data_IF_938494067526
#
_entry.id   IF_938494067526
#
_cell.length_a   1.000
_cell.length_b   1.000
_cell.length_c   1.000
_cell.angle_alpha   90.00
_cell.angle_beta   90.00
_cell.angle_gamma   90.00
#
_symmetry.space_group_name_H-M   'P 1'
#
loop_
_entity.id
_entity.type
_entity.pdbx_description
1 polymer ?
#
# COMPACT_ATOMS: atom_id res chain seq x y z
N UNK A 1 -22.60 -24.72 12.02
CA UNK A 1 -21.48 -24.16 12.34
C UNK A 1 -20.52 -23.70 10.94
N UNK A 2 -20.55 -22.60 10.94
CA UNK A 2 -20.22 -22.16 9.77
C UNK A 2 -18.67 -22.04 9.09
N UNK A 3 -18.51 -22.78 8.18
CA UNK A 3 -17.31 -22.94 7.27
C UNK A 3 -16.97 -21.47 6.73
N UNK A 4 -15.98 -20.35 6.99
CA UNK A 4 -16.04 -19.63 6.47
C UNK A 4 -15.49 -20.00 5.29
N UNK A 5 -16.02 -19.05 4.22
CA UNK A 5 -15.62 -19.30 2.68
C UNK A 5 -14.41 -18.41 2.56
N UNK A 6 -13.26 -19.33 2.54
CA UNK A 6 -11.93 -18.22 2.38
C UNK A 6 -12.27 -17.78 1.02
N UNK A 7 -12.21 -16.22 1.08
CA UNK A 7 -12.39 -15.30 -0.04
C UNK A 7 -11.05 -15.78 -0.78
N UNK A 8 -11.21 -16.52 -1.99
CA UNK A 8 -10.28 -16.16 -2.87
C UNK A 8 -10.14 -14.93 -3.13
N UNK A 9 -9.19 -14.05 -3.01
CA UNK A 9 -8.91 -12.52 -3.72
C UNK A 9 -7.99 -13.03 -4.82
N UNK A 10 -8.38 -13.91 -5.75
CA UNK A 10 -8.39 -13.71 -6.76
C UNK A 10 -8.85 -12.32 -7.77
N UNK A 11 -8.04 -11.35 -7.70
CA UNK A 11 -9.12 -9.79 -7.76
C UNK A 11 -8.40 -9.27 -9.09
N UNK A 12 -9.09 -9.21 -9.91
CA UNK A 12 -8.87 -8.93 -11.48
C UNK A 12 -9.20 -6.97 -11.03
N UNK A 13 -9.74 -6.70 -9.93
CA UNK A 13 -9.51 -5.74 -9.84
C UNK A 13 -8.62 -5.23 -8.07
N UNK A 14 -7.66 -5.45 -8.18
CA UNK A 14 -6.77 -4.99 -7.39
C UNK A 14 -5.93 -4.39 -7.71
N UNK A 15 -5.73 -2.66 -7.20
CA UNK A 15 -4.88 -1.75 -7.85
C UNK A 15 -3.47 -1.97 -6.49
N UNK A 16 -2.62 -2.36 -7.20
CA UNK A 16 -1.11 -2.26 -6.63
C UNK A 16 -0.47 -1.08 -6.43
N UNK A 17 -0.08 -0.49 -5.21
CA UNK A 17 0.51 0.72 -5.18
C UNK A 17 1.91 0.60 -5.03
N UNK A 18 3.29 0.44 -5.73
CA UNK A 18 4.48 0.04 -5.32
C UNK A 18 5.15 1.29 -4.96
N UNK A 19 5.86 1.45 -3.90
CA UNK A 19 6.64 2.33 -3.30
C UNK A 19 8.12 1.78 -3.02
N UNK A 20 8.83 2.33 -3.67
CA UNK A 20 10.04 2.02 -2.88
C UNK A 20 10.66 2.35 -1.97
N UNK A 21 11.29 1.45 -0.95
CA UNK A 21 11.24 1.16 0.02
C UNK A 21 13.02 2.35 0.51
N UNK A 22 13.44 2.91 -0.39
CA UNK A 22 14.46 4.29 -0.10
C UNK A 22 14.16 5.13 -1.24
N UNK A 23 12.45 5.50 -1.11
CA UNK A 23 12.12 6.69 -1.47
C UNK A 23 12.78 7.76 -1.15
N UNK A 24 13.39 9.26 -1.58
CA UNK A 24 13.82 9.99 -1.02
C UNK A 24 12.54 11.42 -1.16
N UNK A 25 13.06 12.47 -0.32
CA UNK A 25 12.11 13.24 -0.06
C UNK A 25 12.08 13.78 -1.83
N UNK A 26 13.03 13.93 -2.62
CA UNK A 26 13.17 14.53 -3.91
C UNK A 26 11.94 13.23 -4.83
N UNK A 27 11.50 12.79 -4.68
CA UNK A 27 11.18 11.47 -5.17
C UNK A 27 9.44 11.50 -5.22
N UNK A 28 9.36 11.73 -3.88
CA UNK A 28 8.05 11.85 -2.62
C UNK A 28 7.10 12.18 -3.86
N UNK A 29 7.16 13.42 -4.35
CA UNK A 29 5.77 14.16 -4.74
C UNK A 29 5.51 13.58 -6.41
N UNK A 30 6.64 12.61 -7.05
CA UNK A 30 6.62 12.88 -8.00
C UNK A 30 5.93 11.32 -7.72
N UNK A 31 6.50 10.65 -6.86
CA UNK A 31 5.55 8.94 -6.62
C UNK A 31 3.89 9.53 -6.08
N UNK A 32 3.34 10.14 -5.32
CA UNK A 32 2.54 10.63 -4.95
C UNK A 32 1.34 10.95 -6.06
N UNK A 33 1.90 11.94 -7.13
CA UNK A 33 0.91 12.07 -7.91
C UNK A 33 0.76 11.07 -8.51
N UNK A 34 1.35 10.16 -8.77
CA UNK A 34 0.99 8.60 -9.49
C UNK A 34 0.89 7.55 -8.89
N UNK A 35 0.44 7.52 -7.46
CA UNK A 35 -0.43 7.49 -6.51
C UNK A 35 -1.78 7.73 -6.60
N UNK A 36 -1.75 8.39 -7.02
CA UNK A 36 -3.30 9.50 -7.08
C UNK A 36 -3.49 9.19 -8.60
N UNK A 37 -3.28 9.34 -9.24
CA UNK A 37 -3.72 9.29 -11.02
C UNK A 37 -4.56 7.39 -10.99
N UNK A 38 -3.68 6.64 -10.16
CA UNK A 38 -3.51 5.38 -10.18
C UNK A 38 -5.15 4.79 -9.19
N UNK A 39 -5.09 5.68 -8.18
CA UNK A 39 -6.55 5.66 -7.15
C UNK A 39 -7.55 6.53 -8.38
N UNK A 40 -7.38 7.03 -8.81
CA UNK A 40 -8.80 8.01 -9.72
C UNK A 40 -9.02 7.30 -11.07
N UNK A 41 -8.23 6.51 -11.72
CA UNK A 41 -8.55 5.44 -12.98
C UNK A 41 -9.23 4.28 -12.39
N UNK A 42 -8.86 4.06 -11.42
CA UNK A 42 -9.13 2.29 -10.99
C UNK A 42 -10.56 2.33 -9.61
N UNK A 43 -11.51 1.75 -9.54
CA UNK A 43 -12.37 1.44 -8.74
C UNK A 43 -11.80 0.72 -7.53
N UNK A 44 -11.35 0.23 -7.40
CA UNK A 44 -10.59 -1.55 -6.90
C UNK A 44 -10.00 -1.38 -5.54
N UNK A 45 -9.67 -2.19 -5.23
CA UNK A 45 -9.25 -2.43 -3.97
C UNK A 45 -7.71 -2.54 -3.99
N UNK A 46 -7.27 -1.31 -2.76
CA UNK A 46 -5.69 -1.14 -2.76
C UNK A 46 -4.73 -1.99 -1.84
N UNK A 47 -3.75 -2.28 -2.75
CA UNK A 47 -2.28 -3.16 -1.65
C UNK A 47 -1.64 -2.06 -2.24
N UNK A 48 -0.40 -2.03 -0.95
CA UNK A 48 0.23 -1.29 -1.35
C UNK A 48 1.39 -1.93 -0.75
N UNK A 49 2.63 -2.20 -1.74
CA UNK A 49 3.90 -2.70 -1.75
C UNK A 49 4.88 -2.05 -1.54
N UNK A 50 5.96 -2.38 -1.04
CA UNK A 50 7.48 -1.79 -0.75
C UNK A 50 8.28 -2.37 -1.74
N UNK A 51 9.38 -1.51 -2.60
CA UNK A 51 10.07 -2.38 -3.69
C UNK A 51 11.41 -1.94 -2.64
N UNK A 52 12.42 -3.16 -3.14
CA UNK A 52 14.11 -2.88 -2.83
C UNK A 52 14.11 -3.59 -0.91
N UNK A 53 13.14 -4.41 -0.47
CA UNK A 53 13.42 -4.68 0.86
C UNK A 53 14.71 -4.77 1.44
N UNK A 54 15.43 -3.83 1.32
CA UNK A 54 16.79 -3.83 2.47
C UNK A 54 16.31 -3.07 4.04
N UNK A 55 16.10 -2.00 3.41
CA UNK A 55 15.68 -0.69 4.69
C UNK A 55 14.29 -0.62 3.78
N UNK A 56 13.37 -0.34 4.90
CA UNK A 56 12.22 0.80 4.81
C UNK A 56 12.41 2.02 5.16
N UNK A 57 12.39 3.22 4.75
CA UNK A 57 12.99 4.73 4.32
C UNK A 57 11.25 5.33 5.12
N UNK A 58 11.61 6.58 6.30
CA UNK A 58 10.14 7.29 6.86
C UNK A 58 9.91 7.50 5.30
N UNK A 59 10.22 8.01 4.59
CA UNK A 59 9.51 8.95 3.49
C UNK A 59 8.36 7.55 2.82
N UNK A 60 9.13 6.68 2.35
CA UNK A 60 8.24 5.82 1.92
C UNK A 60 7.14 5.01 2.79
N UNK A 61 7.51 4.95 4.29
CA UNK A 61 6.01 5.02 4.84
C UNK A 61 5.33 5.89 4.64
N UNK A 62 5.61 7.29 5.60
CA UNK A 62 4.64 8.38 5.17
C UNK A 62 3.69 7.94 3.89
N UNK A 63 4.29 7.66 2.59
CA UNK A 63 3.48 7.72 1.53
C UNK A 63 2.77 6.54 1.33
N UNK A 64 2.99 5.49 1.80
CA UNK A 64 2.30 4.13 2.10
C UNK A 64 0.86 4.82 3.48
N UNK A 65 0.85 5.64 4.22
CA UNK A 65 -0.32 5.91 5.03
C UNK A 65 -0.82 6.76 4.41
N UNK A 66 -0.65 7.92 3.25
CA UNK A 66 -1.03 8.68 2.65
C UNK A 66 -1.97 7.99 2.04
N UNK A 67 -0.95 6.64 0.97
CA UNK A 67 -1.93 6.02 0.19
C UNK A 67 -3.11 5.37 0.12
N UNK A 68 -2.84 4.26 1.56
CA UNK A 68 -4.38 4.09 2.72
C UNK A 68 -5.02 4.68 3.02
N UNK A 69 -4.91 6.16 3.74
CA UNK A 69 -5.54 7.49 3.60
C UNK A 69 -6.97 7.60 2.96
N UNK A 70 -5.91 7.73 1.63
CA UNK A 70 -6.88 8.25 0.30
C UNK A 70 -7.53 7.63 -0.03
N UNK A 71 -7.30 6.08 -0.51
CA UNK A 71 -8.54 4.73 -0.83
C UNK A 71 -9.14 4.84 0.42
N UNK A 72 -9.21 4.57 1.66
CA UNK A 72 -10.29 4.98 2.24
C UNK A 72 -11.10 5.88 2.41
N UNK A 73 -10.49 7.51 2.42
CA UNK A 73 -11.38 8.60 1.66
C UNK A 73 -12.15 8.29 0.65
N UNK A 74 -11.82 7.46 -0.09
CA UNK A 74 -12.06 7.13 -1.24
C UNK A 74 -13.25 5.99 -1.32
N UNK A 75 -13.82 5.54 -0.01
CA UNK A 75 -14.34 4.33 -0.05
C UNK A 75 -14.15 2.71 -0.39
N UNK A 76 -12.80 2.68 -0.65
CA UNK A 76 -11.86 1.81 -0.60
C UNK A 76 -11.10 0.82 -0.10
N UNK A 77 -11.55 -0.70 0.16
CA UNK A 77 -10.53 -1.55 0.94
C UNK A 77 -8.76 -1.26 0.72
N UNK A 78 -8.21 -1.32 1.76
CA UNK A 78 -6.54 -0.83 1.35
C UNK A 78 -6.09 -1.65 2.36
N UNK A 79 -4.87 -2.55 1.77
CA UNK A 79 -3.88 -3.46 2.72
C UNK A 79 -2.34 -3.06 2.12
N UNK A 80 -1.73 -3.36 3.07
CA UNK A 80 -0.59 -3.51 2.92
C UNK A 80 0.12 -5.08 3.15
N UNK A 81 0.69 -5.20 1.58
CA UNK A 81 1.02 -6.46 1.70
C UNK A 81 1.86 -7.09 2.69
N UNK A 82 1.76 -8.78 2.80
CA UNK A 82 2.54 -9.31 3.98
C UNK A 82 3.54 -9.60 4.02
N UNK A 83 4.37 -9.47 2.95
CA UNK A 83 5.90 -8.89 3.24
C UNK A 83 6.24 -7.67 3.58
N UNK A 84 6.14 -6.18 2.95
CA UNK A 84 5.18 -5.01 3.55
C UNK A 84 5.19 -4.82 4.96
N UNK A 85 4.41 -5.56 5.63
CA UNK A 85 3.52 -5.91 7.14
C UNK A 85 4.54 -6.31 7.84
N UNK A 86 5.67 -7.08 7.17
CA UNK A 86 6.21 -8.12 7.77
C UNK A 86 7.64 -6.81 8.32
N UNK A 87 7.97 -6.24 7.46
CA UNK A 87 9.20 -5.37 7.10
C UNK A 87 8.71 -4.16 7.96
N UNK A 88 7.60 -3.35 8.39
CA UNK A 88 6.97 -2.56 9.20
C UNK A 88 7.15 -3.62 10.68
N UNK A 89 6.08 -4.25 10.63
CA UNK A 89 6.65 -5.09 12.02
C UNK A 89 8.46 -4.99 13.02
N UNK A 90 9.19 -5.08 11.72
CA UNK A 90 10.74 -4.88 12.18
C UNK A 90 10.80 -3.70 12.84
N UNK A 91 10.16 -2.57 12.09
CA UNK A 91 10.77 -1.44 12.54
C UNK A 91 9.67 -0.84 13.89
N UNK A 92 9.44 -1.63 14.19
CA UNK A 92 8.34 -1.07 15.81
C UNK A 92 6.60 -0.76 15.23
N UNK A 93 6.51 -0.95 14.30
CA UNK A 93 4.84 -0.33 13.55
C UNK A 93 3.65 -1.62 13.87
N UNK A 94 3.29 -0.90 14.99
CA UNK A 94 1.61 -1.88 15.39
C UNK A 94 0.74 -1.42 14.63
N UNK A 95 0.84 -1.24 13.74
CA UNK A 95 -0.41 -1.08 12.56
C UNK A 95 -1.83 -2.09 12.61
#
# INVERSE_FOLDING_TARGET
>A
MMTRKEADVTDDTVLTLAIPADLTMADAEACRQRLLGLLAEGEGAVLVRFEGEERLGVVAMQLALAAVAAADAAGRSARVDDASRDALEQLGWEG
#
